data_IF_702854132233
#
_entry.id   IF_702854132233
#
_cell.length_a   1.000
_cell.length_b   1.000
_cell.length_c   1.000
_cell.angle_alpha   90.00
_cell.angle_beta   90.00
_cell.angle_gamma   90.00
#
_symmetry.space_group_name_H-M   'P 1'
#
loop_
_entity.id
_entity.type
_entity.pdbx_description
1 polymer ?
#
# COMPACT_ATOMS: atom_id res chain seq x y z
N UNK A 1 20.36 2.91 34.46
CA UNK A 1 18.93 2.10 34.51
C UNK A 1 18.35 1.80 33.24
N UNK A 2 18.07 3.02 32.45
CA UNK A 2 17.31 3.61 30.90
C UNK A 2 18.21 1.92 29.91
N UNK A 3 19.34 2.29 30.30
CA UNK A 3 19.98 1.76 29.15
C UNK A 3 19.91 0.03 29.55
N UNK A 4 19.61 -0.56 30.70
CA UNK A 4 19.35 -1.89 30.80
C UNK A 4 17.89 -1.99 30.43
N UNK A 5 17.23 -1.42 31.04
CA UNK A 5 16.25 -1.65 30.26
C UNK A 5 15.68 -2.06 28.87
N UNK A 6 16.51 -1.22 28.13
CA UNK A 6 16.58 -0.77 26.81
C UNK A 6 17.33 -2.00 25.96
N UNK A 7 18.52 -2.74 26.71
CA UNK A 7 18.64 -4.60 26.16
C UNK A 7 17.76 -5.49 26.84
N UNK A 8 16.84 -5.22 27.46
CA UNK A 8 16.41 -6.47 27.94
C UNK A 8 14.88 -6.69 27.00
N UNK A 9 14.32 -5.50 26.43
CA UNK A 9 12.90 -5.34 25.65
C UNK A 9 13.84 -5.86 23.94
N UNK A 10 15.13 -5.42 23.95
CA UNK A 10 15.53 -5.91 22.50
C UNK A 10 15.89 -7.39 22.37
N UNK A 11 16.32 -7.84 23.88
CA UNK A 11 16.86 -9.70 23.97
C UNK A 11 15.59 -10.09 23.53
N UNK A 12 13.98 -9.45 24.33
CA UNK A 12 12.79 -9.88 24.92
C UNK A 12 12.17 -10.26 23.23
N UNK A 13 12.27 -9.08 22.09
CA UNK A 13 11.87 -8.76 20.94
C UNK A 13 12.50 -10.06 19.97
N UNK A 14 13.76 -10.23 20.16
CA UNK A 14 14.41 -10.71 19.19
C UNK A 14 14.23 -12.85 19.25
N UNK A 15 14.07 -12.75 20.76
CA UNK A 15 13.85 -14.08 21.60
C UNK A 15 11.99 -14.75 20.93
N UNK A 16 11.14 -13.78 20.94
CA UNK A 16 9.65 -13.50 20.59
C UNK A 16 9.68 -14.03 18.87
N UNK A 17 10.66 -13.32 18.14
CA UNK A 17 10.67 -13.41 16.70
C UNK A 17 11.86 -14.38 15.97
N UNK A 18 12.04 -15.42 16.91
CA UNK A 18 12.75 -16.04 16.27
C UNK A 18 11.98 -17.89 16.29
N UNK A 19 12.08 -18.13 15.59
CA UNK A 19 11.16 -19.35 14.72
C UNK A 19 11.81 -20.77 15.33
N UNK A 20 10.62 -21.31 16.71
CA UNK A 20 11.00 -22.35 17.12
C UNK A 20 10.78 -23.39 15.79
N UNK A 21 12.01 -24.41 15.50
CA UNK A 21 11.53 -25.77 15.10
C UNK A 21 10.85 -26.24 15.64
N UNK A 22 9.76 -26.49 15.22
CA UNK A 22 8.27 -27.64 15.33
C UNK A 22 8.90 -28.80 14.20
N UNK A 23 9.32 -29.75 15.15
CA UNK A 23 9.43 -31.25 14.52
C UNK A 23 8.85 -31.75 13.27
N UNK A 24 9.66 -32.12 12.74
CA UNK A 24 9.52 -32.77 11.30
C UNK A 24 8.82 -33.84 11.55
N UNK A 25 7.40 -33.77 11.10
CA UNK A 25 6.42 -35.41 10.86
C UNK A 25 6.54 -35.39 9.58
N UNK A 26 7.11 -36.84 8.76
CA UNK A 26 7.20 -37.28 8.09
C UNK A 26 5.74 -38.02 7.70
N UNK A 27 4.75 -38.07 6.75
CA UNK A 27 3.82 -38.96 6.82
C UNK A 27 3.87 -38.98 4.86
N UNK A 28 4.00 -40.02 4.28
CA UNK A 28 4.33 -40.58 2.91
C UNK A 28 3.10 -40.20 1.86
N UNK A 29 3.34 -40.26 0.72
CA UNK A 29 2.31 -39.83 -0.89
C UNK A 29 1.61 -40.81 -0.80
N UNK A 30 0.05 -40.53 -1.34
CA UNK A 30 -0.07 -41.65 -2.22
C UNK A 30 -0.57 -40.90 -3.25
N UNK A 31 -0.37 -41.58 -4.27
CA UNK A 31 -0.60 -40.59 -5.98
C UNK A 31 -1.59 -41.54 -6.27
N UNK A 32 -2.93 -40.96 -6.80
CA UNK A 32 -3.73 -41.14 -8.16
C UNK A 32 -4.84 -40.90 -8.24
N UNK A 33 -5.53 -40.84 -9.64
CA UNK A 33 -5.43 -39.94 -10.82
C UNK A 33 -6.17 -39.17 -11.55
N UNK A 34 -5.92 -38.08 -12.36
CA UNK A 34 -6.55 -37.39 -13.79
C UNK A 34 -8.19 -37.62 -13.82
N UNK A 35 -8.77 -36.41 -14.00
CA UNK A 35 -9.29 -36.14 -15.19
C UNK A 35 -10.18 -34.42 -15.34
N UNK A 36 -9.59 -33.90 -16.52
CA UNK A 36 -10.28 -32.85 -17.22
C UNK A 36 -11.96 -32.28 -17.12
N UNK A 37 -12.03 -30.85 -16.58
CA UNK A 37 -12.96 -29.89 -16.52
C UNK A 37 -12.37 -29.02 -15.83
N UNK A 38 -12.05 -27.55 -16.38
CA UNK A 38 -13.13 -26.78 -17.06
C UNK A 38 -12.14 -26.38 -17.99
N UNK A 39 -12.29 -25.62 -19.56
CA UNK A 39 -11.51 -25.00 -20.48
C UNK A 39 -12.33 -23.88 -20.39
N UNK A 40 -11.60 -23.08 -20.75
CA UNK A 40 -11.97 -21.18 -20.84
C UNK A 40 -12.38 -20.59 -20.04
N UNK A 41 -11.22 -19.70 -18.96
CA UNK A 41 -11.41 -18.08 -18.99
C UNK A 41 -10.44 -17.90 -19.58
N UNK A 42 -10.98 -16.34 -20.42
CA UNK A 42 -10.84 -15.86 -21.40
C UNK A 42 -9.22 -15.03 -20.56
N UNK A 43 -8.74 -14.77 -21.55
CA UNK A 43 -7.34 -14.16 -21.13
C UNK A 43 -7.30 -12.65 -20.32
N UNK A 44 -7.29 -13.08 -19.10
CA UNK A 44 -6.35 -12.15 -18.42
C UNK A 44 -4.95 -11.73 -18.32
N UNK A 45 -4.61 -10.25 -19.00
CA UNK A 45 -3.30 -9.91 -19.22
C UNK A 45 -2.44 -10.79 -17.92
N UNK A 46 -1.80 -11.93 -18.46
CA UNK A 46 -0.73 -12.59 -17.49
C UNK A 46 0.15 -11.48 -17.30
N UNK A 47 0.39 -11.17 -15.54
CA UNK A 47 1.41 -10.02 -14.86
C UNK A 47 2.95 -10.71 -16.00
N UNK A 48 3.40 -9.43 -16.44
CA UNK A 48 4.82 -9.63 -17.35
C UNK A 48 5.70 -10.37 -16.20
N UNK A 49 6.36 -11.66 -17.10
CA UNK A 49 7.77 -12.44 -16.33
C UNK A 49 8.13 -11.37 -15.42
N UNK A 50 9.01 -11.41 -14.33
CA UNK A 50 10.34 -11.07 -13.30
C UNK A 50 11.28 -10.36 -14.19
N UNK A 51 11.20 -10.66 -16.06
CA UNK A 51 12.46 -10.18 -16.64
C UNK A 51 12.07 -9.04 -16.81
N UNK A 52 11.11 -8.35 -17.02
CA UNK A 52 11.34 -7.12 -17.96
C UNK A 52 10.36 -5.67 -16.67
N UNK A 53 10.83 -6.02 -15.10
CA UNK A 53 10.85 -5.06 -14.22
C UNK A 53 12.28 -4.38 -14.68
N UNK A 54 12.21 -3.78 -15.54
CA UNK A 54 13.05 -2.45 -16.36
C UNK A 54 13.04 -1.52 -15.20
N UNK A 55 13.81 -0.96 -14.74
CA UNK A 55 13.92 0.63 -14.56
C UNK A 55 13.02 1.80 -15.30
N UNK A 56 12.08 2.15 -14.88
CA UNK A 56 11.22 3.10 -15.76
C UNK A 56 12.27 4.66 -16.09
N UNK A 57 12.60 4.77 -17.36
CA UNK A 57 13.93 5.83 -17.47
C UNK A 57 13.47 6.86 -16.95
N UNK A 58 14.82 7.36 -16.49
CA UNK A 58 14.88 9.08 -15.38
C UNK A 58 14.06 10.09 -16.28
N UNK A 59 13.99 9.91 -17.65
CA UNK A 59 13.36 11.17 -18.37
C UNK A 59 11.60 11.03 -17.85
N UNK A 60 10.83 9.97 -18.05
CA UNK A 60 9.61 9.87 -17.92
C UNK A 60 9.29 10.16 -16.07
N UNK A 61 9.98 10.09 -14.85
CA UNK A 61 10.02 9.96 -13.80
C UNK A 61 9.61 12.33 -13.55
N UNK A 62 10.78 12.38 -13.92
CA UNK A 62 11.06 13.78 -14.35
C UNK A 62 9.95 14.63 -15.25
N UNK A 63 9.43 14.15 -16.55
CA UNK A 63 8.13 14.23 -16.90
C UNK A 63 7.00 14.66 -16.10
N UNK A 64 6.57 13.52 -15.21
CA UNK A 64 5.47 12.94 -14.32
C UNK A 64 5.27 14.11 -13.42
N UNK A 65 6.76 14.12 -12.73
CA UNK A 65 6.83 15.50 -11.61
C UNK A 65 6.13 16.78 -12.05
N UNK A 66 6.82 17.12 -13.15
CA UNK A 66 6.88 18.31 -13.64
C UNK A 66 5.04 18.44 -14.23
N UNK A 67 4.38 17.21 -15.05
CA UNK A 67 3.12 17.58 -15.12
C UNK A 67 2.16 17.67 -13.70
N UNK A 68 2.71 16.91 -12.90
CA UNK A 68 1.83 17.17 -11.74
C UNK A 68 1.75 18.13 -10.70
N UNK A 69 3.22 19.32 -11.13
CA UNK A 69 3.29 20.44 -9.98
C UNK A 69 2.86 21.40 -11.20
N UNK A 70 2.57 21.07 -12.11
CA UNK A 70 2.12 22.21 -13.47
C UNK A 70 0.29 22.16 -12.93
N UNK A 71 -0.31 21.20 -12.65
CA UNK A 71 -1.30 20.75 -13.07
C UNK A 71 -1.90 21.19 -11.59
N UNK A 72 -1.54 20.55 -10.63
CA UNK A 72 -1.82 20.80 -8.95
C UNK A 72 -1.70 22.63 -9.00
N UNK A 73 -0.37 23.31 -9.87
CA UNK A 73 -0.85 24.76 -9.23
C UNK A 73 -1.66 25.25 -10.13
N UNK A 74 -1.97 24.38 -11.34
CA UNK A 74 -3.75 25.52 -12.10
C UNK A 74 -4.62 24.89 -11.11
N UNK A 75 -4.78 23.93 -10.10
CA UNK A 75 -6.18 24.11 -9.34
C UNK A 75 -6.49 22.68 -9.33
N UNK A 76 -5.86 21.74 -10.08
CA UNK A 76 -6.37 20.13 -10.05
C UNK A 76 -6.34 19.27 -9.12
N UNK A 77 -7.61 19.12 -8.04
CA UNK A 77 -7.38 18.76 -6.85
C UNK A 77 -6.82 16.75 -6.85
N UNK A 78 -7.13 16.66 -8.07
CA UNK A 78 -6.28 15.22 -8.39
C UNK A 78 -4.73 15.12 -8.26
N UNK A 79 -4.09 16.27 -9.14
CA UNK A 79 -2.79 16.49 -9.13
C UNK A 79 -2.35 16.95 -8.30
N UNK A 80 -3.08 17.67 -7.01
CA UNK A 80 -2.85 18.20 -5.97
C UNK A 80 -2.67 16.54 -4.76
N UNK A 81 -3.47 16.34 -5.00
CA UNK A 81 -3.40 14.68 -4.11
C UNK A 81 -2.15 14.34 -4.45
N UNK A 82 -2.66 13.54 -5.29
CA UNK A 82 -1.11 12.76 -6.27
C UNK A 82 0.53 13.35 -6.18
N UNK A 83 0.45 14.98 -5.65
CA UNK A 83 1.73 14.96 -6.43
C UNK A 83 2.26 15.68 -4.26
N UNK A 84 0.96 15.28 -3.25
CA UNK A 84 1.16 15.38 -1.65
C UNK A 84 1.64 13.74 -1.78
N UNK A 85 1.11 13.18 -2.33
CA UNK A 85 1.61 11.45 -1.88
C UNK A 85 3.00 11.56 -2.68
N UNK A 86 3.19 12.03 -3.95
CA UNK A 86 4.68 11.75 -4.34
C UNK A 86 5.78 12.31 -2.98
N UNK A 87 5.59 13.56 -2.55
CA UNK A 87 6.17 14.52 -1.85
C UNK A 87 6.42 13.50 -0.38
N UNK A 88 5.90 12.47 -0.40
CA UNK A 88 5.66 11.57 1.19
C UNK A 88 6.44 10.45 0.69
N UNK A 89 6.05 9.77 -0.14
CA UNK A 89 6.46 8.64 -1.22
C UNK A 89 8.50 9.25 -0.81
N UNK A 90 8.72 10.35 -0.87
CA UNK A 90 10.24 10.88 -1.67
C UNK A 90 10.34 11.06 0.33
N UNK A 91 9.93 11.02 1.08
CA UNK A 91 10.30 10.74 2.42
C UNK A 91 10.79 12.42 2.50
N UNK A 92 9.97 13.25 2.43
CA UNK A 92 9.97 14.48 2.56
C UNK A 92 11.58 14.85 2.19
N UNK A 93 11.91 14.60 0.89
CA UNK A 93 13.53 15.14 0.05
C UNK A 93 14.76 13.93 0.68
N UNK A 94 14.02 13.05 1.20
CA UNK A 94 15.48 11.71 1.66
C UNK A 94 15.63 10.78 0.61
N UNK A 95 14.65 10.24 0.17
CA UNK A 95 14.47 9.16 -0.96
C UNK A 95 15.24 9.33 -2.25
N UNK A 96 16.36 10.33 -2.57
CA UNK A 96 16.67 10.75 -3.60
C UNK A 96 18.42 10.65 -3.34
N UNK A 97 19.05 10.32 -4.28
CA UNK A 97 21.15 10.68 -4.16
C UNK A 97 21.52 9.77 -3.30
N UNK A 98 22.18 10.13 -2.52
CA UNK A 98 23.48 9.40 -1.31
C UNK A 98 22.56 8.90 -0.52
N UNK A 99 22.09 9.51 0.28
CA UNK A 99 21.14 9.13 1.34
C UNK A 99 20.01 8.01 0.75
N UNK A 100 19.15 7.72 -0.03
CA UNK A 100 18.57 6.47 -0.65
C UNK A 100 19.73 5.86 -1.16
N UNK A 101 20.43 5.42 -2.09
CA UNK A 101 21.63 4.96 -1.75
C UNK A 101 21.79 3.95 -0.56
N UNK A 102 22.43 5.07 0.18
CA UNK A 102 22.99 4.41 1.53
C UNK A 102 21.94 3.82 2.23
N UNK A 103 20.87 3.69 1.89
CA UNK A 103 19.13 3.16 2.86
C UNK A 103 19.32 1.74 2.06
N UNK A 104 19.39 1.56 0.56
CA UNK A 104 19.27 0.51 -0.07
C UNK A 104 20.67 -0.34 0.39
N UNK A 105 22.17 0.02 0.07
CA UNK A 105 22.74 -0.70 0.50
C UNK A 105 22.61 -1.59 1.86
N UNK A 106 22.18 -0.53 2.82
CA UNK A 106 22.05 -1.08 3.93
C UNK A 106 20.82 -2.19 3.95
N UNK A 107 19.27 -2.17 3.15
CA UNK A 107 19.12 -3.16 3.11
C UNK A 107 19.44 -4.37 2.31
N UNK A 108 19.98 -3.99 1.45
CA UNK A 108 20.38 -5.13 0.42
C UNK A 108 21.85 -6.34 0.89
N UNK A 109 22.45 -5.57 2.42
CA UNK A 109 22.95 -6.49 3.46
C UNK A 109 22.57 -7.84 3.87
N UNK A 110 21.13 -7.85 4.41
CA UNK A 110 20.22 -8.09 5.01
C UNK A 110 19.50 -9.58 3.93
N UNK A 111 19.30 -8.97 2.96
CA UNK A 111 18.31 -9.98 2.27
C UNK A 111 18.87 -10.78 1.00
N UNK A 112 18.36 -11.73 0.86
CA UNK A 112 18.58 -12.66 -0.49
C UNK A 112 19.47 -12.17 -1.79
N UNK A 113 20.30 -12.45 -2.09
CA UNK A 113 21.05 -11.84 -3.43
C UNK A 113 19.96 -11.65 -4.59
N UNK A 114 19.69 -13.18 -4.83
CA UNK A 114 18.71 -12.53 -6.20
C UNK A 114 17.18 -11.31 -6.11
N UNK A 115 17.20 -10.95 -4.53
CA UNK A 115 16.03 -9.69 -4.54
C UNK A 115 17.33 -8.58 -4.59
N UNK A 116 18.43 -8.75 -4.09
CA UNK A 116 19.06 -7.16 -4.54
C UNK A 116 18.69 -6.33 -5.99
N UNK A 117 18.87 -6.90 -6.67
CA UNK A 117 18.53 -5.92 -8.49
C UNK A 117 17.00 -5.56 -8.32
N UNK A 118 16.46 -6.08 -7.86
CA UNK A 118 14.62 -5.71 -7.80
C UNK A 118 14.73 -4.53 -6.67
N UNK A 119 15.71 -4.58 -5.83
CA UNK A 119 15.32 -3.43 -4.74
C UNK A 119 16.23 -1.73 -5.32
N UNK A 120 17.11 -2.61 -5.95
CA UNK A 120 17.69 -1.23 -7.06
C UNK A 120 17.37 -0.90 -7.80
N UNK A 121 16.24 -1.73 -8.66
CA UNK A 121 15.00 -1.03 -9.51
C UNK A 121 13.86 0.11 -8.69
N UNK A 122 13.84 -0.52 -7.56
CA UNK A 122 12.37 -0.01 -7.11
C UNK A 122 13.11 1.86 -6.79
N UNK A 123 14.32 1.52 -6.15
CA UNK A 123 15.06 2.81 -5.79
C UNK A 123 15.61 3.42 -6.78
N UNK A 124 15.89 2.73 -8.11
CA UNK A 124 16.17 3.75 -9.37
C UNK A 124 14.93 4.68 -9.54
N UNK A 125 13.98 3.68 -9.60
CA UNK A 125 12.25 4.56 -10.00
C UNK A 125 12.28 5.54 -9.34
N UNK A 126 12.47 5.48 -7.50
CA UNK A 126 11.78 6.24 -6.59
C UNK A 126 13.00 7.50 -6.40
N UNK A 127 14.07 7.04 -6.80
CA UNK A 127 15.06 8.47 -7.38
C UNK A 127 14.41 9.02 -8.55
N UNK A 128 14.80 8.80 -9.31
CA UNK A 128 13.74 9.54 -10.61
C UNK A 128 13.04 10.38 -10.41
N UNK A 129 11.76 10.12 -9.62
CA UNK A 129 10.92 11.08 -9.79
C UNK A 129 11.14 11.90 -8.00
N UNK A 130 12.07 11.51 -7.05
CA UNK A 130 12.09 12.38 -6.09
C UNK A 130 13.33 13.44 -6.07
N UNK A 131 13.91 13.13 -7.52
CA UNK A 131 15.21 14.38 -6.90
C UNK A 131 14.89 15.66 -7.96
N UNK A 132 13.41 15.36 -8.91
CA UNK A 132 12.63 16.59 -9.30
C UNK A 132 11.74 17.17 -8.17
N UNK A 133 11.82 16.89 -6.60
CA UNK A 133 10.24 17.41 -5.99
C UNK A 133 11.54 18.75 -4.93
N UNK A 134 11.51 20.33 -5.52
CA UNK A 134 12.00 21.28 -4.77
C UNK A 134 11.42 21.19 -3.01
N UNK A 135 12.73 22.43 -3.05
CA UNK A 135 12.32 22.42 -1.39
C UNK A 135 13.12 21.44 -0.20
N UNK A 136 13.38 21.82 0.97
CA UNK A 136 13.74 20.93 1.92
C UNK A 136 12.96 20.56 2.06
N UNK A 137 13.32 19.69 3.36
CA UNK A 137 12.42 18.89 4.24
C UNK A 137 11.12 19.66 4.71
N UNK A 138 11.35 20.66 5.48
CA UNK A 138 10.47 21.50 5.94
C UNK A 138 9.65 21.87 5.34
N UNK A 139 10.26 22.72 4.00
CA UNK A 139 9.30 22.79 3.22
C UNK A 139 8.42 21.74 2.46
N UNK A 140 8.74 21.01 1.85
CA UNK A 140 7.82 19.48 1.75
C UNK A 140 7.35 19.40 2.63
N UNK A 141 7.32 19.20 3.90
CA UNK A 141 6.30 19.11 4.68
C UNK A 141 5.29 20.04 4.67
N UNK A 142 5.30 21.07 4.64
CA UNK A 142 4.34 22.04 4.61
C UNK A 142 3.32 22.07 3.27
N UNK A 143 4.07 21.75 1.94
CA UNK A 143 3.58 21.84 0.73
C UNK A 143 2.77 20.53 0.89
N UNK A 144 3.01 19.37 1.42
CA UNK A 144 2.58 18.02 1.80
C UNK A 144 0.97 18.02 2.46
N UNK A 145 0.81 18.78 3.31
CA UNK A 145 0.07 18.81 4.09
C UNK A 145 -0.68 19.87 3.56
N UNK A 146 -0.41 20.89 2.85
CA UNK A 146 -1.55 22.18 2.28
C UNK A 146 -1.87 21.35 0.63
N UNK A 147 -1.11 20.83 -0.25
CA UNK A 147 -1.82 20.04 -1.37
C UNK A 147 -2.80 19.01 -0.74
N UNK A 148 -2.98 18.21 0.31
CA UNK A 148 -3.48 17.33 0.72
C UNK A 148 -4.87 18.12 1.04
N UNK A 149 -4.74 18.99 1.96
CA UNK A 149 -5.56 20.01 2.33
C UNK A 149 -6.62 20.73 1.41
N UNK A 150 -6.14 20.94 0.62
CA UNK A 150 -6.71 22.14 -0.73
C UNK A 150 -7.38 21.23 -1.64
N UNK A 151 -6.93 19.74 -1.77
CA UNK A 151 -7.52 18.42 -2.76
C UNK A 151 -8.79 18.35 -1.72
N UNK A 152 -8.80 17.97 -0.50
CA UNK A 152 -9.84 17.68 0.34
C UNK A 152 -11.15 18.57 0.38
N UNK A 153 -10.75 19.77 -0.05
CA UNK A 153 -11.07 21.05 0.19
C UNK A 153 -12.40 21.09 -1.16
N UNK A 154 -11.55 20.92 -1.94
CA UNK A 154 -12.24 20.78 -3.04
C UNK A 154 -12.98 19.21 -3.61
N UNK A 155 -13.18 18.53 -2.90
CA UNK A 155 -14.37 17.18 -2.73
C UNK A 155 -13.02 15.89 -3.28
N UNK A 156 -11.84 15.92 -3.07
CA UNK A 156 -10.90 15.04 -3.63
C UNK A 156 -11.49 13.79 -2.53
N UNK A 157 -11.98 12.97 -2.86
CA UNK A 157 -12.30 11.57 -1.79
C UNK A 157 -11.01 11.04 -1.50
N UNK A 158 -10.16 10.85 -2.08
CA UNK A 158 -8.95 10.13 -1.86
C UNK A 158 -8.09 10.96 -1.32
N UNK A 159 -7.89 12.37 -1.00
CA UNK A 159 -7.52 13.53 -0.10
C UNK A 159 -8.61 13.14 1.50
N UNK A 160 -9.63 13.59 1.03
CA UNK A 160 -10.28 12.85 2.47
C UNK A 160 -10.12 11.91 2.85
N UNK A 161 -9.82 10.82 2.32
CA UNK A 161 -9.84 9.59 3.20
C UNK A 161 -8.01 9.48 3.95
N UNK A 162 -7.32 10.39 2.89
CA UNK A 162 -5.89 10.26 3.45
C UNK A 162 -5.70 11.25 4.26
N UNK A 163 -6.21 12.01 4.39
CA UNK A 163 -6.80 13.40 5.56
C UNK A 163 -7.15 12.71 6.99
N UNK A 164 -8.15 11.79 7.01
CA UNK A 164 -8.38 10.77 8.06
C UNK A 164 -7.35 9.59 8.09
N UNK A 165 -7.10 8.95 7.82
CA UNK A 165 -6.59 7.61 8.08
C UNK A 165 -4.82 8.44 8.24
N UNK A 166 -4.42 9.00 8.08
CA UNK A 166 -3.22 9.54 8.39
C UNK A 166 -2.89 10.89 9.29
N UNK A 167 -4.26 11.26 9.77
CA UNK A 167 -4.23 12.30 11.19
C UNK A 167 -3.62 11.55 12.16
N UNK A 168 -2.99 12.52 12.98
CA UNK A 168 -2.36 11.77 14.51
C UNK A 168 -2.32 12.68 15.31
N UNK A 169 -2.50 12.12 16.16
CA UNK A 169 -3.01 12.76 17.65
C UNK A 169 -3.98 14.39 17.73
N UNK A 170 -3.59 15.24 18.25
CA UNK A 170 -4.55 16.44 18.15
C UNK A 170 -5.29 16.54 16.36
N UNK A 171 -4.31 16.37 15.74
CA UNK A 171 -5.10 17.00 14.11
C UNK A 171 -6.02 16.14 13.79
N UNK A 172 -6.47 14.56 14.53
CA UNK A 172 -7.60 13.70 14.29
C UNK A 172 -8.37 14.59 15.12
N UNK A 173 -8.63 15.02 16.27
CA UNK A 173 -10.12 15.14 16.90
C UNK A 173 -10.47 16.70 16.42
N UNK A 174 -9.24 17.73 16.10
CA UNK A 174 -9.93 19.03 16.50
C UNK A 174 -10.32 19.64 14.98
N UNK A 175 -9.58 19.31 13.83
CA UNK A 175 -9.29 19.33 12.34
C UNK A 175 -10.26 19.17 11.50
N UNK A 176 -10.70 17.53 11.97
CA UNK A 176 -11.61 16.88 10.49
C UNK A 176 -12.94 16.85 10.69
N UNK A 177 -13.66 16.77 9.48
CA UNK A 177 -14.76 16.81 9.77
C UNK A 177 -15.34 15.60 10.02
N UNK A 178 -16.62 15.24 11.21
CA UNK A 178 -17.15 13.55 11.74
C UNK A 178 -17.78 13.37 10.42
N UNK A 179 -17.15 13.10 9.54
CA UNK A 179 -17.90 12.49 8.08
C UNK A 179 -17.34 11.05 7.79
N UNK A 180 -16.97 10.28 8.77
CA UNK A 180 -16.30 9.19 8.28
C UNK A 180 -17.01 8.07 8.20
N UNK A 181 -18.56 8.03 8.25
CA UNK A 181 -19.25 6.95 7.84
C UNK A 181 -19.43 7.32 6.56
N UNK A 182 -19.51 8.36 6.02
CA UNK A 182 -19.75 9.12 4.77
C UNK A 182 -18.87 8.57 3.73
N UNK A 183 -17.59 9.28 4.40
CA UNK A 183 -16.65 8.48 3.66
C UNK A 183 -15.93 6.94 2.83
N UNK A 184 -16.76 6.00 4.08
CA UNK A 184 -17.26 4.84 3.69
C UNK A 184 -17.81 4.70 2.54
N UNK A 185 -19.46 5.47 2.78
CA UNK A 185 -20.36 4.87 1.69
C UNK A 185 -19.70 5.46 0.63
N UNK A 186 -18.94 6.90 0.54
CA UNK A 186 -18.65 7.33 -1.23
C UNK A 186 -17.35 6.58 -1.39
N UNK A 187 -16.39 5.82 -0.57
CA UNK A 187 -15.47 5.01 -0.94
C UNK A 187 -16.02 3.75 -1.65
N UNK A 188 -17.27 3.16 -1.15
CA UNK A 188 -17.62 1.96 -2.15
C UNK A 188 -18.22 2.45 -3.09
N UNK A 189 -18.99 3.94 -3.09
CA UNK A 189 -19.36 4.05 -4.33
C UNK A 189 -18.53 4.87 -5.25
N UNK A 190 -17.16 4.69 -5.12
CA UNK A 190 -16.18 5.26 -5.99
C UNK A 190 -15.63 3.95 -7.23
N UNK A 191 -15.74 4.24 -8.54
CA UNK A 191 -14.95 3.68 -9.04
C UNK A 191 -13.39 4.10 -9.15
N UNK A 192 -12.89 4.23 -8.74
CA UNK A 192 -11.47 4.59 -8.40
C UNK A 192 -11.11 3.55 -7.26
N UNK A 193 -10.13 2.56 -7.59
CA UNK A 193 -10.17 1.18 -6.86
C UNK A 193 -9.18 1.24 -5.64
N UNK A 194 -8.36 2.93 -5.76
CA UNK A 194 -7.83 3.55 -4.73
C UNK A 194 -8.45 3.86 -3.33
N UNK A 195 -9.88 3.77 -3.63
CA UNK A 195 -10.87 4.59 -2.95
C UNK A 195 -10.62 3.35 -1.81
N UNK A 196 -10.88 1.99 -2.10
CA UNK A 196 -11.40 0.66 -1.44
C UNK A 196 -9.75 0.36 -0.71
N UNK A 197 -8.58 0.66 -1.29
CA UNK A 197 -7.68 0.84 -0.28
C UNK A 197 -7.39 1.61 0.16
N UNK A 198 -7.41 3.10 0.57
CA UNK A 198 -7.43 4.00 1.37
C UNK A 198 -8.71 3.81 2.75
N UNK A 199 -10.06 3.52 1.97
CA UNK A 199 -10.66 3.01 2.90
C UNK A 199 -10.08 1.60 3.89
N UNK A 200 -9.37 0.80 3.52
CA UNK A 200 -8.69 -0.08 3.74
C UNK A 200 -8.08 0.87 5.39
N UNK A 201 -7.11 1.26 4.63
CA UNK A 201 -6.21 2.10 6.17
C UNK A 201 -7.47 2.78 7.31
N UNK A 202 -8.51 3.99 6.99
CA UNK A 202 -9.69 3.99 7.43
C UNK A 202 -9.82 3.25 8.58
N UNK A 203 -10.21 2.19 8.18
CA UNK A 203 -10.66 0.86 9.52
C UNK A 203 -9.81 0.45 10.59
N UNK A 204 -8.43 0.89 10.55
CA UNK A 204 -7.60 0.55 11.19
C UNK A 204 -7.68 1.48 12.54
N UNK A 205 -7.69 2.48 11.62
CA UNK A 205 -8.19 4.12 12.79
C UNK A 205 -9.45 4.46 13.63
N UNK A 206 -10.41 4.22 12.65
CA UNK A 206 -11.74 4.56 13.17
C UNK A 206 -12.65 3.21 12.86
N UNK A 207 -12.38 2.05 13.33
CA UNK A 207 -12.94 1.16 13.45
C UNK A 207 -14.70 1.19 13.72
N UNK A 208 -15.17 1.85 14.13
CA UNK A 208 -16.62 2.31 14.55
C UNK A 208 -17.67 2.92 12.98
N UNK A 209 -16.68 3.97 11.96
CA UNK A 209 -17.08 3.91 11.07
C UNK A 209 -17.76 3.06 10.05
N UNK A 210 -17.29 2.07 9.53
CA UNK A 210 -17.72 1.35 9.02
C UNK A 210 -18.84 0.53 9.25
N UNK A 211 -19.05 0.17 10.69
CA UNK A 211 -20.32 -0.06 11.45
C UNK A 211 -21.48 0.84 11.56
N UNK A 212 -21.48 2.17 11.27
CA UNK A 212 -21.93 3.04 11.35
C UNK A 212 -22.83 3.09 9.80
N UNK A 213 -21.84 2.73 8.55
CA UNK A 213 -22.13 2.66 7.44
C UNK A 213 -22.44 1.10 7.17
N UNK A 214 -23.28 0.81 8.20
CA UNK A 214 -23.59 -0.94 7.63
C UNK A 214 -22.85 -1.99 7.32
N UNK A 215 -21.59 -1.95 6.97
CA UNK A 215 -20.39 -2.78 5.90
C UNK A 215 -20.27 -3.61 7.46
N UNK A 216 -20.13 -3.12 8.57
CA UNK A 216 -19.66 -4.33 9.90
C UNK A 216 -18.24 -4.29 10.02
N UNK A 217 -17.69 -4.55 11.13
CA UNK A 217 -16.65 -4.71 11.62
C UNK A 217 -15.93 -5.93 11.69
N UNK A 218 -14.72 -5.99 10.65
CA UNK A 218 -13.89 -7.50 11.09
C UNK A 218 -12.38 -7.38 10.62
N UNK A 219 -11.87 -7.71 11.54
CA UNK A 219 -9.99 -7.99 11.47
C UNK A 219 -9.81 -7.94 10.17
N UNK A 220 -10.11 -8.68 9.59
CA UNK A 220 -9.73 -8.93 8.34
C UNK A 220 -10.12 -7.88 7.21
N UNK A 221 -10.76 -6.77 7.39
CA UNK A 221 -11.39 -5.96 6.50
C UNK A 221 -10.30 -5.29 5.68
N UNK A 222 -9.14 -4.58 6.37
CA UNK A 222 -8.04 -3.70 6.07
C UNK A 222 -7.44 -4.99 4.95
N UNK A 223 -7.20 -5.97 4.90
CA UNK A 223 -6.13 -7.08 3.86
C UNK A 223 -7.47 -7.66 2.89
N UNK A 224 -8.71 -7.63 3.20
CA UNK A 224 -9.82 -7.82 2.05
C UNK A 224 -10.14 -6.92 1.47
N UNK A 225 -10.15 -5.83 1.70
CA UNK A 225 -10.31 -4.36 0.82
C UNK A 225 -9.03 -3.86 0.25
N UNK A 226 -8.14 -4.06 0.50
CA UNK A 226 -6.86 -3.98 0.07
C UNK A 226 -6.32 -5.06 -1.73
N UNK A 227 -6.88 -6.19 -0.91
CA UNK A 227 -7.13 -7.32 -2.03
C UNK A 227 -8.31 -6.76 -3.23
N UNK A 228 -9.34 -6.67 -2.76
CA UNK A 228 -10.42 -6.23 -3.89
C UNK A 228 -9.61 -5.00 -4.33
N UNK A 229 -9.57 -3.67 -4.19
CA UNK A 229 -8.61 -2.61 -4.46
C UNK A 229 -8.04 -3.76 -5.75
N UNK A 230 -6.98 -4.16 -5.58
CA UNK A 230 -6.27 -4.96 -6.61
C UNK A 230 -7.16 -5.82 -7.81
N UNK A 231 -8.08 -6.41 -7.27
CA UNK A 231 -8.79 -7.13 -8.17
C UNK A 231 -9.96 -6.40 -9.14
N UNK A 232 -10.15 -4.78 -8.55
CA UNK A 232 -11.01 -3.53 -9.63
C UNK A 232 -10.01 -3.03 -10.31
N UNK A 233 -8.67 -3.13 -10.23
CA UNK A 233 -7.33 -2.88 -11.35
C UNK A 233 -6.66 -1.67 -11.06
N UNK A 234 -6.47 -1.28 -9.02
CA UNK A 234 -5.46 -0.52 -8.54
C UNK A 234 -4.13 -1.50 -8.95
N UNK A 235 -3.14 -0.83 -9.19
CA UNK A 235 -1.97 -1.79 -10.15
C UNK A 235 -0.88 -1.98 -8.72
N UNK A 236 -0.97 -3.28 -8.25
CA UNK A 236 -0.38 -4.13 -7.01
C UNK A 236 0.50 -4.86 -7.54
N UNK A 237 0.93 -4.97 -8.78
CA UNK A 237 1.51 -5.75 -9.31
C UNK A 237 3.47 -5.02 -8.97
N UNK A 238 3.99 -6.22 -8.99
CA UNK A 238 5.74 -5.99 -8.87
C UNK A 238 6.04 -4.42 -10.06
N UNK A 239 6.82 -3.51 -9.42
CA UNK A 239 7.25 -2.29 -9.89
C UNK A 239 6.69 -1.51 -10.01
N UNK A 240 4.61 -1.59 -9.52
CA UNK A 240 4.22 -0.59 -9.08
C UNK A 240 4.70 0.17 -7.80
N UNK A 241 3.98 1.56 -7.94
CA UNK A 241 4.53 2.26 -6.78
C UNK A 241 4.13 2.26 -5.27
N UNK A 242 3.26 1.16 -5.58
CA UNK A 242 2.97 0.38 -4.14
C UNK A 242 3.71 -0.78 -3.49
N UNK A 243 4.13 -1.42 -4.76
CA UNK A 243 5.15 -2.40 -4.19
C UNK A 243 6.32 -2.13 -4.53
N UNK A 244 6.45 -0.80 -4.92
CA UNK A 244 7.79 -0.50 -4.37
C UNK A 244 7.89 0.71 -3.46
N UNK A 245 6.72 0.92 -2.68
CA UNK A 245 7.14 1.19 -1.56
C UNK A 245 6.94 0.18 -0.53
N UNK A 246 6.64 -1.05 -0.59
CA UNK A 246 6.63 -2.06 0.12
C UNK A 246 8.26 -2.17 0.05
N UNK A 247 8.77 -2.42 -1.15
CA UNK A 247 10.43 -3.11 -1.31
C UNK A 247 11.03 -2.19 -0.83
N UNK A 248 10.67 -1.08 -0.80
CA UNK A 248 11.18 0.07 -0.08
C UNK A 248 11.83 0.23 1.74
N UNK A 249 10.72 0.08 2.01
CA UNK A 249 10.54 -0.11 3.73
C UNK A 249 10.60 -1.63 4.27
N UNK A 250 10.29 -2.98 3.70
CA UNK A 250 10.49 -3.71 4.11
C UNK A 250 11.63 -4.81 3.70
N UNK A 251 11.86 -4.35 2.40
CA UNK A 251 13.17 -5.55 1.83
C UNK A 251 12.45 -6.50 0.91
N UNK A 252 10.97 -6.69 1.17
CA UNK A 252 10.25 -7.57 0.37
C UNK A 252 9.88 -6.92 -1.40
N UNK A 253 11.15 -7.31 -1.96
CA UNK A 253 10.79 -6.66 -3.60
C UNK A 253 10.19 -8.00 -4.74
N UNK A 254 9.88 -9.04 -4.17
CA UNK A 254 9.96 -10.27 -5.19
C UNK A 254 8.48 -10.45 -5.61
N UNK A 255 7.45 -9.60 -5.02
CA UNK A 255 6.06 -10.10 -5.01
C UNK A 255 5.56 -8.67 -5.12
N UNK A 256 3.89 -9.21 -6.10
CA UNK A 256 3.18 -7.69 -5.49
C UNK A 256 2.31 -7.56 -3.93
N UNK A 257 1.50 -6.62 -4.13
CA UNK A 257 0.93 -6.23 -2.80
C UNK A 257 -0.42 -7.52 -2.19
N UNK A 258 -1.02 -7.54 -3.84
CA UNK A 258 -1.76 -8.78 -3.17
C UNK A 258 -0.96 -9.85 -2.97
N UNK A 259 -0.34 -10.54 -3.56
CA UNK A 259 0.68 -11.58 -3.08
C UNK A 259 1.48 -11.62 -2.12
N UNK A 260 1.71 -10.45 -1.27
CA UNK A 260 2.31 -10.65 -0.11
C UNK A 260 1.02 -10.25 0.95
N UNK A 261 -0.14 -9.97 0.70
CA UNK A 261 -1.11 -9.65 1.40
C UNK A 261 -1.60 -11.20 1.89
N UNK A 262 -1.58 -12.10 0.96
CA UNK A 262 -1.96 -13.40 0.57
C UNK A 262 -1.07 -14.66 1.58
N UNK A 263 0.23 -13.96 1.25
CA UNK A 263 0.93 -14.69 2.36
C UNK A 263 0.95 -14.37 3.54
N UNK A 264 0.99 -13.20 4.13
CA UNK A 264 0.88 -12.92 5.22
C UNK A 264 -0.42 -13.66 6.13
N UNK A 265 -1.50 -13.64 5.10
CA UNK A 265 -2.77 -14.27 5.81
C UNK A 265 -2.24 -16.12 6.04
N UNK A 266 -1.78 -16.09 4.67
CA UNK A 266 -1.48 -17.56 4.93
C UNK A 266 -0.29 -17.77 6.53
N UNK A 267 0.64 -16.97 6.37
CA UNK A 267 1.44 -17.11 7.56
C UNK A 267 0.85 -17.07 9.09
N UNK A 268 -0.46 -16.12 8.60
CA UNK A 268 -1.11 -16.10 10.00
C UNK A 268 -2.11 -17.11 10.31
N UNK A 269 -2.52 -17.95 9.33
CA UNK A 269 -3.42 -19.04 9.00
C UNK A 269 -4.75 -18.53 8.97
N UNK A 270 -5.26 -17.43 8.36
CA UNK A 270 -6.73 -16.58 8.43
C UNK A 270 -6.98 -16.60 6.77
N UNK A 271 -6.32 -17.22 5.83
CA UNK A 271 -6.26 -17.02 4.51
C UNK A 271 -8.42 -17.51 4.29
N UNK A 272 -8.67 -18.40 4.69
CA UNK A 272 -10.22 -18.66 4.77
C UNK A 272 -10.82 -17.62 5.54
N UNK A 273 -10.48 -16.53 6.31
CA UNK A 273 -11.37 -15.41 6.94
C UNK A 273 -11.02 -14.26 6.12
N UNK A 274 -9.70 -14.02 5.49
CA UNK A 274 -9.88 -13.24 4.02
C UNK A 274 -10.66 -13.91 3.24
N UNK A 275 -10.41 -14.83 2.62
CA UNK A 275 -11.65 -15.05 1.50
C UNK A 275 -12.64 -14.95 1.84
N UNK A 276 -13.57 -15.32 2.82
CA UNK A 276 -14.65 -15.46 3.43
C UNK A 276 -15.49 -13.47 3.17
N UNK A 277 -14.09 -13.13 4.24
CA UNK A 277 -14.55 -11.70 4.29
C UNK A 277 -14.50 -10.48 2.61
N UNK A 278 -13.97 -11.02 1.83
CA UNK A 278 -13.27 -10.59 0.50
C UNK A 278 -14.90 -11.24 -0.21
N UNK A 279 -15.66 -12.08 0.16
CA UNK A 279 -16.35 -12.67 -0.75
C UNK A 279 -18.16 -11.85 -0.35
N UNK A 280 -18.12 -11.40 1.01
CA UNK A 280 -19.09 -10.40 1.45
C UNK A 280 -18.81 -9.35 1.12
N UNK A 281 -18.42 -9.04 0.79
CA UNK A 281 -17.80 -7.38 0.16
C UNK A 281 -17.84 -7.50 -0.94
N UNK A 282 -17.21 -8.16 -2.17
CA UNK A 282 -18.05 -8.17 -2.93
C UNK A 282 -19.16 -7.96 -3.34
N UNK A 283 -20.27 -9.07 -2.28
CA UNK A 283 -21.81 -8.95 -2.83
C UNK A 283 -22.05 -7.68 -2.22
N UNK A 284 -21.84 -6.89 -1.46
CA UNK A 284 -21.63 -5.34 -0.99
C UNK A 284 -21.77 -4.71 -2.29
N UNK A 285 -20.18 -4.81 -3.08
CA UNK A 285 -19.82 -3.70 -4.19
C UNK A 285 -20.78 -4.00 -5.16
N UNK A 286 -21.07 -5.52 -5.57
CA UNK A 286 -21.82 -5.69 -6.68
C UNK A 286 -23.70 -5.36 -6.50
N UNK A 287 -23.99 -5.00 -5.21
CA UNK A 287 -25.00 -4.50 -4.85
C UNK A 287 -25.16 -2.74 -5.15
N UNK A 288 -23.88 -1.91 -4.76
CA UNK A 288 -23.71 -0.90 -4.78
C UNK A 288 -23.64 -0.77 -6.12
N UNK A 289 -22.59 -1.56 -7.60
CA UNK A 289 -22.49 -1.59 -8.64
C UNK A 289 -23.51 -1.87 -9.77
N UNK A 290 -24.96 -2.27 -9.04
CA UNK A 290 -26.20 -2.66 -9.29
C UNK A 290 -27.36 -1.27 -9.38
N UNK A 291 -27.50 -0.50 -8.48
CA UNK A 291 -28.03 0.79 -7.87
C UNK A 291 -27.60 2.19 -8.51
N UNK A 292 -26.26 1.51 -9.30
CA UNK A 292 -26.05 3.12 -10.49
C UNK A 292 -26.86 2.94 -11.63
#
# INVERSE_FOLDING_TARGET
MIVLMVAVVLAAIVFLLWPRHAATSVVPAASAPAAQAVAQRDAMPRAAAPSQIEAAPATSGAQRVFALRRDAAAGDPVAMRDLAELILNCGFGISHGAALWSQVDFLAGYMKTEHVPLLRAAAARRGAQCENIPGDRKAQVLEYRKLLHDAAEQGDLLARLRQRSRAWGAEREAALPDDAAELVEDALMSEDPRALYEMAHLYVLVPRAPMQAGIGSSPHDHTALSLLACERGMDCGVGSDYADNVCLNSGDCAIGVDSMLWRTADAQGVTKDVQVRMQWLRTVLDEVDRAR
#
